data_IF_654959051381
#
_entry.id   IF_654959051381
#
_cell.length_a   1.000
_cell.length_b   1.000
_cell.length_c   1.000
_cell.angle_alpha   90.00
_cell.angle_beta   90.00
_cell.angle_gamma   90.00
#
_symmetry.space_group_name_H-M   'P 1'
#
loop_
_entity.id
_entity.type
_entity.pdbx_description
1 polymer ?
#
# COMPACT_ATOMS: atom_id res chain seq x y z
N UNK A 1 21.00 -14.10 14.32
CA UNK A 1 19.96 -13.85 13.72
C UNK A 1 19.39 -15.31 12.99
N UNK A 2 18.77 -16.08 13.80
CA UNK A 2 18.78 -17.43 13.45
C UNK A 2 17.97 -17.46 11.86
N UNK A 3 18.19 -18.36 11.34
CA UNK A 3 17.80 -18.60 10.12
C UNK A 3 15.76 -19.09 10.41
N UNK A 4 15.53 -19.61 11.18
CA UNK A 4 14.12 -20.11 11.71
C UNK A 4 13.40 -18.58 11.69
N UNK A 5 13.64 -17.52 12.11
CA UNK A 5 13.02 -16.48 12.22
C UNK A 5 13.38 -15.46 11.26
N UNK A 6 14.10 -15.43 10.06
CA UNK A 6 14.44 -14.58 9.05
C UNK A 6 13.04 -15.96 7.85
N UNK A 7 12.75 -17.03 8.09
CA UNK A 7 11.89 -17.98 7.34
C UNK A 7 10.65 -17.49 8.46
N UNK A 8 10.49 -17.01 9.20
CA UNK A 8 9.10 -16.99 9.38
C UNK A 8 9.01 -15.64 9.47
N UNK A 9 9.57 -14.63 9.41
CA UNK A 9 9.48 -13.14 8.91
C UNK A 9 8.92 -13.03 7.01
N UNK A 10 9.60 -14.04 6.89
CA UNK A 10 9.30 -13.89 5.49
C UNK A 10 7.85 -14.41 4.94
N UNK A 11 7.82 -15.92 5.66
CA UNK A 11 6.54 -16.89 5.56
C UNK A 11 4.92 -15.25 5.67
N UNK A 12 5.37 -14.64 6.84
CA UNK A 12 4.44 -13.89 7.27
C UNK A 12 3.85 -12.64 6.02
N UNK A 13 5.31 -12.03 6.03
CA UNK A 13 5.03 -11.06 4.73
C UNK A 13 4.92 -11.65 3.62
N UNK A 14 4.47 -12.78 3.03
CA UNK A 14 4.06 -13.47 2.32
C UNK A 14 2.82 -13.71 2.23
N UNK A 15 2.06 -14.31 3.30
CA UNK A 15 0.88 -14.84 3.72
C UNK A 15 0.37 -13.26 3.74
N UNK A 16 0.52 -12.03 4.49
CA UNK A 16 0.00 -10.60 4.30
C UNK A 16 -0.37 -9.99 3.21
N UNK A 17 1.19 -10.16 2.44
CA UNK A 17 1.13 -9.79 0.83
C UNK A 17 0.45 -10.05 0.15
N UNK A 18 0.36 -11.36 -0.14
CA UNK A 18 -0.84 -11.89 -1.25
C UNK A 18 -2.22 -11.32 -1.13
N UNK A 19 -3.12 -11.54 0.15
CA UNK A 19 -4.19 -11.05 0.23
C UNK A 19 -4.37 -9.77 -0.22
N UNK A 20 -3.40 -8.67 1.05
CA UNK A 20 -3.17 -7.27 0.05
C UNK A 20 -3.51 -7.01 -1.09
N UNK A 21 -2.35 -7.49 -1.75
CA UNK A 21 -2.30 -7.34 -2.89
C UNK A 21 -3.78 -7.80 -3.87
N UNK A 22 -4.20 -8.66 -3.44
CA UNK A 22 -5.18 -9.19 -3.97
C UNK A 22 -6.33 -7.93 -3.91
N UNK A 23 -6.41 -7.62 -2.57
CA UNK A 23 -7.52 -6.32 -2.70
C UNK A 23 -6.70 -5.30 -3.26
N UNK A 24 -6.03 -4.89 -3.22
CA UNK A 24 -5.30 -3.78 -3.84
C UNK A 24 -5.36 -4.12 -5.50
N UNK A 25 -5.50 -5.14 -6.39
CA UNK A 25 -5.94 -5.25 -7.54
C UNK A 25 -7.11 -5.17 -7.85
N UNK A 26 -8.33 -5.60 -6.32
CA UNK A 26 -9.47 -4.97 -7.11
C UNK A 26 -9.87 -3.81 -6.87
N UNK A 27 -9.32 -3.06 -5.90
CA UNK A 27 -9.35 -1.64 -5.73
C UNK A 27 -8.79 -1.15 -7.11
N UNK A 28 -8.00 -1.41 -7.31
CA UNK A 28 -7.00 -0.94 -8.88
C UNK A 28 -8.45 -0.73 -10.00
N UNK A 29 -9.16 -2.19 -10.07
CA UNK A 29 -10.15 -2.15 -10.93
C UNK A 29 -10.87 -1.18 -10.95
N UNK A 30 -11.12 -1.40 -9.83
CA UNK A 30 -12.49 -0.37 -9.61
C UNK A 30 -12.25 0.95 -9.48
N UNK A 31 -10.87 1.02 -9.41
CA UNK A 31 -10.49 2.45 -9.61
C UNK A 31 -10.06 2.95 -11.27
N UNK A 32 -10.03 2.17 -11.94
CA UNK A 32 -9.96 2.48 -13.60
C UNK A 32 -11.47 2.00 -14.34
N UNK A 33 -12.50 1.92 -14.02
CA UNK A 33 -13.71 1.96 -14.12
C UNK A 33 -14.33 3.34 -13.56
N UNK A 34 -13.94 3.93 -12.60
CA UNK A 34 -14.80 5.28 -11.96
C UNK A 34 -14.23 6.34 -12.88
N UNK A 35 -12.54 6.30 -12.89
CA UNK A 35 -11.38 6.85 -13.94
C UNK A 35 -12.17 7.00 -15.09
N UNK A 36 -12.76 6.16 -16.01
CA UNK A 36 -13.13 6.20 -17.31
C UNK A 36 -12.16 5.59 -18.27
N UNK A 37 -11.08 4.82 -17.57
CA UNK A 37 -9.76 3.98 -17.97
C UNK A 37 -9.92 2.43 -18.34
N UNK A 38 -9.54 1.78 -19.42
CA UNK A 38 -10.18 0.69 -19.78
C UNK A 38 -9.39 -0.27 -18.36
N UNK A 39 -10.48 -1.32 -17.85
CA UNK A 39 -10.42 -2.01 -16.77
C UNK A 39 -9.45 -3.36 -17.02
N UNK A 40 -8.21 -3.59 -16.45
CA UNK A 40 -7.12 -4.15 -16.61
C UNK A 40 -7.83 -5.55 -16.46
N UNK A 41 -7.32 -6.84 -17.11
CA UNK A 41 -7.17 -8.05 -16.77
C UNK A 41 -6.71 -8.48 -14.98
N UNK A 42 -7.71 -9.26 -14.93
CA UNK A 42 -6.90 -9.71 -13.12
C UNK A 42 -5.94 -9.88 -12.61
N UNK A 43 -5.05 -11.02 -13.46
CA UNK A 43 -3.87 -10.96 -13.44
C UNK A 43 -2.76 -9.77 -13.84
N UNK A 44 -2.92 -8.79 -14.37
CA UNK A 44 -2.27 -7.52 -15.49
C UNK A 44 -2.24 -7.02 -13.44
N UNK A 45 -3.69 -6.63 -13.24
CA UNK A 45 -4.13 -5.30 -12.47
C UNK A 45 -3.03 -6.25 -10.87
N UNK A 46 -3.29 -7.43 -10.67
CA UNK A 46 -2.43 -8.17 -9.49
C UNK A 46 -1.10 -8.09 -9.70
N UNK A 47 -0.36 -7.98 -10.79
CA UNK A 47 0.84 -8.06 -10.89
C UNK A 47 1.13 -6.42 -10.81
N UNK A 48 0.85 -5.18 -11.29
CA UNK A 48 0.88 -4.33 -11.43
C UNK A 48 0.34 -3.61 -9.58
N UNK A 49 -0.51 -4.16 -9.17
CA UNK A 49 -0.66 -3.83 -7.69
C UNK A 49 0.79 -4.33 -7.15
N UNK A 50 0.74 -5.50 -7.01
CA UNK A 50 2.17 -6.32 -6.27
C UNK A 50 3.19 -5.83 -6.49
N UNK A 51 3.77 -5.29 -7.91
CA UNK A 51 4.68 -4.39 -7.87
C UNK A 51 4.74 -2.86 -7.65
N UNK A 52 3.41 -2.03 -7.34
CA UNK A 52 3.48 -0.87 -6.77
C UNK A 52 3.68 -0.90 -5.38
N UNK A 53 3.08 -2.21 -4.44
CA UNK A 53 3.11 -1.87 -3.16
C UNK A 53 4.41 -2.55 -3.06
N UNK A 54 5.29 -3.29 -3.21
CA UNK A 54 6.69 -4.02 -3.38
C UNK A 54 7.69 -2.55 -3.24
N UNK A 55 7.53 -1.46 -4.76
CA UNK A 55 8.24 -0.74 -4.53
C UNK A 55 7.75 0.68 -3.58
N UNK A 56 6.33 0.70 -2.71
CA UNK A 56 6.17 1.55 -1.74
C UNK A 56 6.94 1.38 -0.26
N UNK A 57 6.94 -0.49 -0.34
CA UNK A 57 7.10 -0.89 0.96
C UNK A 57 8.85 -0.78 0.99
N UNK A 58 9.33 -0.67 0.08
CA UNK A 58 10.97 -0.60 -0.12
C UNK A 58 11.44 1.34 -0.07
N UNK A 59 10.62 2.02 -0.38
CA UNK A 59 10.61 3.32 0.10
C UNK A 59 9.90 3.71 0.96
N UNK A 60 9.28 3.43 1.76
CA UNK A 60 8.89 3.40 2.99
C UNK A 60 10.21 2.83 3.97
N UNK A 61 10.19 1.96 4.11
CA UNK A 61 11.58 1.21 4.72
C UNK A 61 12.90 2.09 4.26
N UNK A 62 12.93 2.36 3.39
CA UNK A 62 14.52 3.23 3.17
C UNK A 62 14.46 4.64 3.97
N UNK A 63 13.19 5.38 3.75
CA UNK A 63 12.95 6.57 4.55
C UNK A 63 12.74 6.12 6.28
N UNK A 64 12.00 4.88 6.38
CA UNK A 64 12.46 4.68 7.95
C UNK A 64 13.66 4.51 8.73
N UNK A 65 14.23 4.15 7.84
CA UNK A 65 15.43 3.40 7.89
C UNK A 65 16.88 4.92 8.05
N UNK A 66 16.30 6.09 7.22
CA UNK A 66 16.95 6.68 7.38
C UNK A 66 16.42 7.87 8.59
N UNK A 67 15.46 7.78 8.90
CA UNK A 67 14.88 8.63 9.85
C UNK A 67 15.75 8.21 11.20
N UNK A 68 15.50 6.85 11.06
CA UNK A 68 16.00 6.05 12.39
C UNK A 68 17.40 6.23 12.70
N UNK A 69 18.42 6.26 11.69
CA UNK A 69 19.47 6.71 11.42
C UNK A 69 20.31 8.01 11.40
N UNK A 70 19.37 9.04 11.97
CA UNK A 70 19.76 10.55 11.87
C UNK A 70 19.09 10.89 13.19
N UNK A 71 18.11 10.11 13.29
CA UNK A 71 17.31 10.56 14.99
C UNK A 71 17.53 9.62 16.21
N UNK A 72 17.53 10.27 17.41
CA UNK A 72 17.80 9.80 18.52
C UNK A 72 16.69 8.54 18.33
N UNK A 73 16.93 7.61 19.45
CA UNK A 73 16.08 6.51 19.65
C UNK A 73 14.93 6.60 19.86
N UNK A 74 14.37 7.79 19.93
CA UNK A 74 12.98 8.66 20.40
C UNK A 74 12.14 9.32 19.06
N UNK A 75 12.50 9.01 17.70
CA UNK A 75 12.12 10.19 16.84
C UNK A 75 11.08 10.71 17.37
N UNK A 76 10.95 11.96 17.08
CA UNK A 76 9.89 13.49 17.31
C UNK A 76 8.77 12.87 16.47
N UNK A 77 7.37 12.84 17.01
CA UNK A 77 6.05 12.63 16.60
C UNK A 77 5.81 13.58 14.94
N UNK A 78 6.54 14.68 15.54
CA UNK A 78 6.80 16.10 14.06
C UNK A 78 7.80 15.11 12.53
N UNK A 79 8.87 14.61 12.91
CA UNK A 79 9.32 14.06 11.96
C UNK A 79 9.04 12.54 11.83
N UNK A 80 8.67 11.95 12.24
CA UNK A 80 7.13 10.57 11.92
C UNK A 80 6.49 11.16 11.14
N UNK A 81 5.48 12.42 11.28
CA UNK A 81 4.56 12.51 10.40
C UNK A 81 5.18 13.29 9.40
N UNK A 82 6.62 13.78 9.24
CA UNK A 82 7.14 14.21 7.82
C UNK A 82 7.56 13.22 7.03
N UNK A 83 8.40 12.03 7.15
CA UNK A 83 8.51 10.62 7.09
C UNK A 83 7.25 10.05 6.44
N UNK A 84 5.91 9.93 6.91
CA UNK A 84 5.13 9.64 6.38
C UNK A 84 4.34 10.48 5.21
N UNK A 85 4.15 11.70 5.69
CA UNK A 85 3.88 12.64 4.46
C UNK A 85 4.80 12.24 3.36
N UNK A 86 6.06 12.31 3.06
CA UNK A 86 6.98 12.04 1.68
C UNK A 86 7.17 10.88 1.73
N UNK A 87 6.55 9.02 2.49
CA UNK A 87 6.15 8.29 2.02
C UNK A 87 5.20 8.46 0.62
N UNK A 88 3.67 8.93 1.47
CA UNK A 88 2.72 8.86 1.00
C UNK A 88 2.78 9.86 -0.95
N UNK A 89 3.78 10.97 -0.52
CA UNK A 89 4.15 11.21 -1.69
C UNK A 89 5.00 10.86 -2.80
N UNK A 90 5.61 10.76 -2.49
CA UNK A 90 6.44 9.72 -3.12
C UNK A 90 5.73 8.05 -4.18
N UNK A 91 5.25 7.59 -3.22
CA UNK A 91 3.91 6.55 -3.56
C UNK A 91 3.05 6.67 -4.36
N UNK A 92 2.54 8.54 -4.11
CA UNK A 92 1.62 8.78 -5.17
C UNK A 92 2.63 9.41 -6.94
N UNK A 93 3.15 9.47 -6.67
CA UNK A 93 4.23 9.87 -7.95
C UNK A 93 4.33 8.35 -8.72
N UNK A 94 5.09 7.97 -8.04
CA UNK A 94 5.56 6.62 -8.33
C UNK A 94 4.73 5.76 -9.18
N UNK A 95 3.53 5.38 -8.15
CA UNK A 95 2.23 4.89 -8.67
C UNK A 95 1.65 5.31 -10.26
N UNK A 96 1.76 6.67 -9.90
CA UNK A 96 0.95 7.22 -11.23
C UNK A 96 2.12 7.20 -12.63
N UNK A 97 3.11 7.25 -11.52
CA UNK A 97 4.03 6.50 -13.64
C UNK A 97 3.82 4.95 -13.86
N UNK A 98 4.18 4.39 -12.66
CA UNK A 98 3.52 2.77 -12.79
C UNK A 98 2.59 2.78 -13.86
N UNK A 99 1.27 3.22 -12.98
CA UNK A 99 0.08 3.20 -13.92
C UNK A 99 -0.08 3.85 -15.20
N UNK A 100 0.52 4.98 -15.73
CA UNK A 100 0.47 5.42 -16.98
C UNK A 100 1.41 4.44 -17.65
N UNK A 101 2.47 3.63 -17.40
CA UNK A 101 3.23 2.88 -18.04
C UNK A 101 2.76 1.69 -18.01
N UNK A 102 2.02 0.48 -17.24
CA UNK A 102 1.75 -0.64 -16.91
C UNK A 102 -0.16 -0.39 -17.49
N UNK A 103 -0.61 0.47 -17.54
CA UNK A 103 -2.13 0.38 -17.77
C UNK A 103 -2.26 1.28 -19.08
N UNK A 104 -1.80 2.13 -19.34
CA UNK A 104 -1.52 2.66 -20.61
C UNK A 104 -2.75 3.90 -20.44
N UNK A 105 -2.84 4.51 -19.21
CA UNK A 105 -3.72 5.20 -18.77
C UNK A 105 -3.31 6.89 -18.61
N UNK A 106 -4.11 7.80 -19.20
CA UNK A 106 -3.78 9.22 -18.94
C UNK A 106 -3.21 9.62 -17.66
N UNK A 107 -2.38 10.57 -17.45
CA UNK A 107 -1.75 10.72 -16.48
C UNK A 107 -2.74 11.30 -15.18
N UNK A 108 -3.98 12.04 -15.62
CA UNK A 108 -5.24 12.45 -14.67
C UNK A 108 -5.77 11.42 -14.37
N UNK A 109 -6.36 10.30 -15.40
CA UNK A 109 -7.13 8.94 -15.05
C UNK A 109 -5.77 7.93 -13.97
N UNK A 110 -4.60 8.64 -13.89
CA UNK A 110 -4.06 7.40 -12.98
C UNK A 110 -4.16 8.18 -11.46
N UNK A 111 -3.90 9.45 -11.64
CA UNK A 111 -4.15 10.00 -10.18
C UNK A 111 -5.62 9.50 -9.52
N UNK A 112 -6.56 9.34 -10.46
CA UNK A 112 -8.01 9.25 -9.71
C UNK A 112 -8.27 7.83 -9.37
N UNK A 113 -7.50 6.84 -10.20
CA UNK A 113 -7.16 5.57 -9.99
C UNK A 113 -5.81 5.29 -8.44
N UNK A 114 -5.54 6.09 -8.56
CA UNK A 114 -4.60 6.13 -6.91
C UNK A 114 -5.63 6.80 -5.85
N UNK A 115 -6.09 8.02 -5.93
CA UNK A 115 -6.59 8.09 -4.96
C UNK A 115 -7.89 7.14 -5.05
N UNK A 116 -9.20 6.63 -5.28
CA UNK A 116 -9.89 5.81 -5.11
C UNK A 116 -9.23 4.53 -4.47
N UNK A 117 -8.22 3.98 -4.86
CA UNK A 117 -7.16 3.28 -4.11
C UNK A 117 -7.08 3.05 -2.51
N UNK A 118 -6.61 4.38 -2.17
CA UNK A 118 -6.50 4.55 -1.03
C UNK A 118 -7.65 4.80 -0.58
N UNK A 119 -8.64 5.39 -1.03
CA UNK A 119 -9.95 5.71 -0.41
C UNK A 119 -10.76 4.30 -0.33
N UNK A 120 -10.28 3.37 -1.34
CA UNK A 120 -10.72 1.34 -1.19
C UNK A 120 -10.60 1.12 0.30
N UNK A 121 -8.73 1.13 0.03
CA UNK A 121 -7.74 0.24 0.95
C UNK A 121 -8.13 0.90 2.64
N UNK A 122 -8.57 2.71 2.48
CA UNK A 122 -8.82 2.70 4.19
C UNK A 122 -9.80 2.50 4.62
N UNK A 123 -10.93 2.13 3.61
CA UNK A 123 -12.21 1.64 3.88
C UNK A 123 -12.55 0.35 4.51
N UNK A 124 -12.14 -0.25 3.55
CA UNK A 124 -11.39 -1.88 3.99
C UNK A 124 -11.14 -2.07 5.42
N UNK A 125 -9.63 -1.45 5.72
CA UNK A 125 -9.23 -1.00 7.43
C UNK A 125 -9.47 -0.83 8.54
N UNK A 126 -10.56 0.38 7.70
CA UNK A 126 -11.19 0.60 8.81
C UNK A 126 -12.69 -0.23 9.03
N UNK A 127 -13.28 -0.85 8.11
CA UNK A 127 -14.34 -1.90 8.56
C UNK A 127 -13.55 -3.12 9.18
N UNK A 128 -12.07 -3.52 8.96
CA UNK A 128 -11.97 -4.74 9.68
C UNK A 128 -11.65 -4.15 10.98
N UNK A 129 -11.20 -2.93 11.21
CA UNK A 129 -11.01 -2.76 12.52
C UNK A 129 -12.39 -2.37 13.34
N UNK A 130 -13.05 -1.69 13.14
CA UNK A 130 -14.86 -1.88 13.48
C UNK A 130 -15.36 -3.00 13.74
N UNK A 131 -15.21 -4.42 13.15
CA UNK A 131 -15.46 -5.69 13.21
C UNK A 131 -14.08 -6.47 14.25
N UNK A 132 -12.93 -5.87 14.27
CA UNK A 132 -12.61 -6.60 15.33
C UNK A 132 -12.49 -5.71 16.85
N UNK A 133 -13.23 -4.49 17.11
CA UNK A 133 -13.27 -4.19 17.79
C UNK A 133 -14.71 -4.45 18.73
N UNK A 134 -15.87 -5.12 17.68
CA UNK A 134 -16.75 -5.29 18.17
C UNK A 134 -16.35 -6.83 18.61
N UNK A 135 -16.06 -7.54 18.06
CA UNK A 135 -15.20 -9.06 18.18
C UNK A 135 -14.88 -9.04 20.03
N UNK A 136 -13.96 -8.21 20.28
CA UNK A 136 -13.58 -8.07 21.18
C UNK A 136 -14.52 -7.54 22.33
N UNK A 137 -15.42 -6.79 21.88
CA UNK A 137 -16.58 -6.33 23.00
C UNK A 137 -17.16 -7.56 23.25
N UNK A 138 -17.80 -8.41 22.03
CA UNK A 138 -18.55 -9.27 22.77
C UNK A 138 -18.09 -11.01 22.98
N UNK A 139 -16.35 -10.92 23.39
CA UNK A 139 -15.70 -12.04 23.94
C UNK A 139 -15.50 -11.63 25.40
N UNK A 140 -14.96 -10.33 25.68
CA UNK A 140 -15.00 -9.80 27.09
C UNK A 140 -16.50 -9.88 27.87
#
# INVERSE_FOLDING_TARGET
MDWIDIAFRALTIIAVGVPVAAVAAIALRVGCYFAGAEVPALGRAYGTALLTWSITLAIVLILQAFAVGFADPHPDIALQFVVFVLALLASLVLSSVLYVRLLSVRFSQALSVWVIQIVFVVGVGLLFACLAAVARAILD
#
